data_IF_919972018435
#
_entry.id   IF_919972018435
#
_cell.length_a   1.000
_cell.length_b   1.000
_cell.length_c   1.000
_cell.angle_alpha   90.00
_cell.angle_beta   90.00
_cell.angle_gamma   90.00
#
_symmetry.space_group_name_H-M   'P 1'
#
loop_
_entity.id
_entity.type
_entity.pdbx_description
1 polymer ?
#
# COMPACT_ATOMS: atom_id res chain seq x y z
N UNK A 1 4.39 10.14 -6.21
CA UNK A 1 4.48 8.83 -5.77
C UNK A 1 5.89 9.51 -5.07
N UNK A 2 6.39 9.30 -4.15
CA UNK A 2 7.67 9.00 -3.64
C UNK A 2 7.87 7.62 -3.42
N UNK A 3 9.45 7.35 -3.42
CA UNK A 3 9.76 5.94 -2.99
C UNK A 3 9.50 5.16 -1.70
N UNK A 4 8.77 6.25 -0.61
CA UNK A 4 8.39 5.25 0.45
C UNK A 4 6.99 5.54 0.54
N UNK A 5 6.01 5.93 -0.69
CA UNK A 5 4.79 5.88 -0.47
C UNK A 5 4.48 3.99 -2.15
N UNK A 6 6.06 4.15 -2.96
CA UNK A 6 5.69 2.85 -3.62
C UNK A 6 5.96 1.50 -2.79
N UNK A 7 6.96 2.00 -1.76
CA UNK A 7 7.27 0.86 -1.18
C UNK A 7 6.06 0.27 0.32
N UNK A 8 5.36 1.48 0.42
CA UNK A 8 3.50 0.87 0.79
C UNK A 8 2.63 0.29 -0.18
N UNK A 9 2.77 0.71 -1.33
CA UNK A 9 1.82 0.26 -2.43
C UNK A 9 2.29 -1.42 -2.64
N UNK A 10 3.64 -1.56 -2.82
CA UNK A 10 4.70 -2.67 -3.39
C UNK A 10 3.95 -3.38 -2.44
N UNK A 11 4.37 -3.31 -0.40
CA UNK A 11 3.95 -3.88 0.75
C UNK A 11 2.32 -4.60 0.93
N UNK A 12 1.44 -3.77 0.22
CA UNK A 12 0.01 -4.10 -0.05
C UNK A 12 -0.09 -5.44 -0.90
N UNK A 13 0.55 -5.09 -2.10
CA UNK A 13 0.62 -6.43 -3.25
C UNK A 13 1.39 -7.34 -2.73
N UNK A 14 2.40 -7.50 -2.14
CA UNK A 14 2.94 -8.28 -1.18
C UNK A 14 1.95 -9.21 -0.31
N UNK A 15 1.40 -8.53 0.22
CA UNK A 15 0.04 -9.23 1.17
C UNK A 15 -0.29 -10.14 0.80
N UNK A 16 -1.56 -10.19 -0.40
CA UNK A 16 -2.07 -10.62 -1.41
C UNK A 16 -3.00 -10.57 -1.38
N UNK A 17 -3.76 -9.65 -0.65
CA UNK A 17 -5.20 -10.09 -0.24
C UNK A 17 -5.55 -8.34 -0.27
N UNK A 18 -7.06 -8.55 -0.62
CA UNK A 18 -7.77 -7.38 -1.35
C UNK A 18 -7.82 -6.22 -0.35
N UNK A 19 -7.65 -6.52 0.82
CA UNK A 19 -7.68 -5.63 2.18
C UNK A 19 -6.06 -5.76 3.34
N UNK A 20 -5.32 -4.81 3.60
CA UNK A 20 -3.80 -4.80 4.04
C UNK A 20 -4.52 -4.04 5.28
N UNK A 21 -3.82 -4.89 6.37
CA UNK A 21 -3.78 -4.08 7.60
C UNK A 21 -2.76 -3.13 7.70
N UNK A 22 -2.76 -2.25 8.20
CA UNK A 22 -1.89 -0.88 8.53
C UNK A 22 -0.58 -1.43 9.38
N UNK A 23 -0.64 -2.45 10.21
CA UNK A 23 0.03 -3.19 11.06
C UNK A 23 0.87 -4.08 10.27
N UNK A 24 0.44 -4.48 9.54
CA UNK A 24 1.28 -5.98 8.71
C UNK A 24 2.03 -4.93 7.59
N UNK A 25 1.07 -4.26 6.80
CA UNK A 25 2.15 -3.74 5.65
C UNK A 25 3.49 -2.86 6.52
N UNK A 26 3.56 -2.62 7.88
CA UNK A 26 4.23 -1.92 8.67
C UNK A 26 5.56 -2.69 8.96
N UNK A 27 5.23 -4.13 8.86
CA UNK A 27 5.98 -5.27 9.39
C UNK A 27 6.53 -5.57 7.97
N UNK A 28 6.08 -5.78 6.98
CA UNK A 28 6.43 -5.87 5.72
C UNK A 28 7.62 -4.97 5.09
N UNK A 29 7.28 -3.55 5.72
CA UNK A 29 8.27 -2.23 4.84
C UNK A 29 9.81 -2.27 6.50
N UNK A 30 9.35 -3.29 7.63
CA UNK A 30 10.00 -2.88 8.42
C UNK A 30 9.90 -1.24 9.24
N UNK A 31 9.07 -1.24 9.26
CA UNK A 31 8.82 0.07 9.94
C UNK A 31 7.70 0.50 11.23
N UNK A 32 7.81 1.55 12.07
CA UNK A 32 6.93 1.21 13.02
C UNK A 32 5.73 2.31 12.65
N UNK A 33 4.47 1.82 13.33
CA UNK A 33 3.25 2.05 13.26
C UNK A 33 3.39 3.97 12.91
N UNK A 34 3.87 4.85 13.54
CA UNK A 34 4.11 5.93 13.46
C UNK A 34 4.28 6.81 11.88
N UNK A 35 5.92 5.86 11.19
CA UNK A 35 6.01 5.96 10.12
C UNK A 35 5.30 5.69 8.88
N UNK A 36 4.39 4.92 9.00
CA UNK A 36 3.36 4.00 7.99
C UNK A 36 2.17 4.77 7.98
N UNK A 37 2.05 5.83 9.33
CA UNK A 37 0.75 6.85 9.25
C UNK A 37 0.30 7.49 8.45
N UNK A 38 1.74 8.19 8.49
CA UNK A 38 2.49 9.43 7.41
C UNK A 38 1.60 9.32 5.60
N UNK A 39 2.50 7.69 5.32
CA UNK A 39 2.35 7.39 3.91
C UNK A 39 0.95 6.69 3.83
N UNK A 40 0.49 6.17 4.50
CA UNK A 40 -0.73 5.44 4.60
C UNK A 40 -2.05 7.16 4.35
N UNK A 41 -1.81 8.40 5.33
CA UNK A 41 -2.06 9.19 5.09
C UNK A 41 -2.42 9.98 3.52
N UNK A 42 -0.88 10.64 3.00
CA UNK A 42 -0.39 10.88 1.63
C UNK A 42 -1.45 10.06 0.50
N UNK A 43 -1.05 8.35 0.87
CA UNK A 43 -1.96 7.57 -0.31
C UNK A 43 -3.19 7.69 -0.72
N UNK A 44 -4.39 8.15 0.45
CA UNK A 44 -5.77 8.57 0.56
C UNK A 44 -5.70 9.64 0.53
N UNK A 45 -5.46 10.87 0.73
CA UNK A 45 -5.47 12.35 0.08
C UNK A 45 -4.87 11.76 -1.58
N UNK A 46 -4.14 10.97 -1.62
CA UNK A 46 -3.88 11.07 -3.66
C UNK A 46 -4.86 10.42 -3.98
N UNK A 47 -6.28 9.69 -3.39
CA UNK A 47 -6.65 8.80 -3.69
C UNK A 47 -5.89 7.33 -4.35
N UNK A 48 -4.88 6.83 -4.29
CA UNK A 48 -4.36 5.85 -4.44
C UNK A 48 -5.36 4.34 -3.35
N UNK A 49 -5.05 4.59 -2.63
CA UNK A 49 -5.84 3.86 -1.51
C UNK A 49 -7.22 4.55 -0.79
N UNK A 50 -7.68 3.02 0.39
CA UNK A 50 -9.05 3.86 0.85
C UNK A 50 -8.97 3.24 2.14
N UNK A 51 -9.48 3.61 3.27
CA UNK A 51 -10.08 2.92 4.03
C UNK A 51 -10.85 1.94 4.34
N UNK A 52 -10.91 0.67 4.42
CA UNK A 52 -11.53 -0.43 4.09
C UNK A 52 -12.20 -0.62 5.35
N UNK A 53 -11.79 -1.05 6.78
CA UNK A 53 -12.60 -1.26 8.07
C UNK A 53 -11.63 -1.17 8.92
N UNK A 54 -11.91 -0.97 10.19
CA UNK A 54 -10.67 -0.31 11.19
C UNK A 54 -9.35 -1.05 11.49
N UNK A 55 -8.47 0.10 10.97
CA UNK A 55 -6.71 -0.37 10.68
C UNK A 55 -6.59 -1.05 9.78
N UNK A 56 -7.26 -1.10 8.79
CA UNK A 56 -6.76 -1.61 6.83
C UNK A 56 -7.58 -0.65 6.31
N UNK A 57 -6.88 -0.81 4.92
CA UNK A 57 -6.54 -0.50 3.86
C UNK A 57 -6.60 -1.00 2.60
N UNK A 58 -7.77 -0.55 1.59
CA UNK A 58 -7.61 -1.93 -0.08
C UNK A 58 -6.91 -0.59 -0.93
N UNK A 59 -7.11 -1.46 -2.08
CA UNK A 59 -6.84 0.25 -3.23
C UNK A 59 -7.84 0.81 -3.61
N UNK A 60 -8.16 2.18 -4.26
CA UNK A 60 -9.50 2.42 -4.91
C UNK A 60 -9.85 2.21 -5.96
N UNK A 61 -8.76 2.11 -7.01
CA UNK A 61 -9.16 1.30 -8.01
C UNK A 61 -9.15 -0.18 -7.98
N UNK A 62 -9.85 -0.78 -8.78
CA UNK A 62 -10.14 -2.20 -9.09
C UNK A 62 -9.33 -2.99 -9.64
N UNK A 63 -8.33 -4.28 -8.97
CA UNK A 63 -7.33 -4.82 -10.10
C UNK A 63 -6.08 -4.18 -9.80
N UNK A 64 -5.86 -2.94 -9.20
CA UNK A 64 -4.85 -1.75 -9.18
C UNK A 64 -3.76 -2.73 -8.73
N UNK A 65 -3.73 -3.76 -7.43
CA UNK A 65 -3.22 -4.88 -6.97
C UNK A 65 -2.41 -5.64 -8.17
N UNK A 66 -2.67 -6.05 -9.22
CA UNK A 66 -2.34 -6.47 -10.21
C UNK A 66 -1.87 -5.91 -11.15
N UNK A 67 -1.81 -3.99 -11.49
CA UNK A 67 -1.07 -3.39 -12.26
C UNK A 67 0.01 -3.28 -11.70
N UNK A 68 0.01 -3.22 -10.29
CA UNK A 68 1.42 -2.86 -9.43
C UNK A 68 2.49 -3.83 -9.71
N UNK A 69 1.49 -5.02 -9.59
CA UNK A 69 2.51 -6.45 -9.36
C UNK A 69 3.14 -6.67 -10.72
N UNK A 70 2.18 -6.63 -12.03
CA UNK A 70 2.57 -6.35 -13.76
C UNK A 70 4.08 -5.64 -13.38
N UNK A 71 3.81 -3.98 -12.91
CA UNK A 71 4.90 -2.97 -13.59
C UNK A 71 6.36 -3.22 -12.37
N UNK A 72 6.20 -4.41 -11.18
CA UNK A 72 7.04 -4.79 -10.56
C UNK A 72 7.76 -5.96 -11.40
N UNK A 73 7.18 -6.85 -12.43
CA UNK A 73 8.16 -7.75 -12.51
C UNK A 73 8.64 -7.42 -14.02
N UNK A 74 8.26 -6.00 -14.43
CA UNK A 74 9.41 -5.52 -15.58
C UNK A 74 10.09 -4.37 -14.82
N UNK A 75 10.47 -4.20 -13.63
CA UNK A 75 11.40 -3.81 -13.17
C UNK A 75 11.25 -1.92 -13.54
N UNK A 76 9.50 -1.63 -13.71
CA UNK A 76 9.41 -0.10 -14.07
C UNK A 76 8.62 0.21 -12.69
N UNK A 77 7.93 -0.10 -11.81
CA UNK A 77 7.52 0.31 -10.18
C UNK A 77 8.28 0.94 -9.78
#
# INVERSE_FOLDING_TARGET
>A
MTEKERQFVQAMVKIGRPKGKAQEIGQKMDKKPGYISVYRRKLIDDQIIMPASYGYVQFMLPYFDRFIEEQIMLDEF
#
